data_IF_358088902987
#
_entry.id   IF_358088902987
#
_cell.length_a   1.000
_cell.length_b   1.000
_cell.length_c   1.000
_cell.angle_alpha   90.00
_cell.angle_beta   90.00
_cell.angle_gamma   90.00
#
_symmetry.space_group_name_H-M   'P 1'
#
loop_
_entity.id
_entity.type
_entity.pdbx_description
1 polymer ?
#
# COMPACT_ATOMS: atom_id res chain seq x y z
N UNK A 1 -4.11 30.19 -26.08
CA UNK A 1 -5.66 29.88 -25.42
C UNK A 1 -6.06 28.63 -26.13
N UNK A 2 -5.53 27.27 -25.20
CA UNK A 2 -6.25 25.94 -25.48
C UNK A 2 -6.04 25.59 -24.40
N UNK A 3 -6.92 25.51 -23.43
CA UNK A 3 -7.05 24.99 -21.98
C UNK A 3 -7.06 23.18 -22.57
N UNK A 4 -5.21 22.80 -22.07
CA UNK A 4 -5.69 21.07 -22.62
C UNK A 4 -6.35 20.54 -21.07
N UNK A 5 -7.87 20.43 -21.09
CA UNK A 5 -8.34 20.48 -19.90
C UNK A 5 -7.71 19.00 -18.89
N UNK A 6 -7.41 19.28 -17.89
CA UNK A 6 -6.85 18.09 -17.24
C UNK A 6 -8.42 17.42 -16.80
N UNK A 7 -8.97 16.28 -17.84
CA UNK A 7 -9.67 15.43 -17.22
C UNK A 7 -9.34 14.49 -16.85
N UNK A 8 -8.77 14.48 -16.00
CA UNK A 8 -8.34 13.12 -14.88
C UNK A 8 -9.80 12.75 -14.51
N UNK A 9 -10.34 11.95 -15.07
CA UNK A 9 -11.98 11.47 -14.76
C UNK A 9 -11.96 11.44 -13.51
N UNK A 10 -12.65 12.93 -13.15
CA UNK A 10 -13.30 12.50 -11.20
C UNK A 10 -14.14 11.65 -10.68
N UNK A 11 -14.74 11.07 -11.94
CA UNK A 11 -15.64 9.49 -11.79
C UNK A 11 -15.29 8.54 -11.31
N UNK A 12 -13.42 8.21 -11.16
CA UNK A 12 -13.08 7.43 -11.11
C UNK A 12 -12.10 7.58 -9.15
N UNK A 13 -11.43 8.59 -8.58
CA UNK A 13 -11.60 8.93 -7.49
C UNK A 13 -12.31 8.76 -6.33
N UNK A 14 -13.73 8.66 -6.97
CA UNK A 14 -15.23 7.98 -5.93
C UNK A 14 -15.43 6.43 -5.87
N UNK A 15 -14.53 5.52 -6.54
CA UNK A 15 -14.98 4.34 -6.01
C UNK A 15 -13.31 3.97 -5.93
N UNK A 16 -13.10 3.16 -4.49
CA UNK A 16 -11.73 2.25 -4.08
C UNK A 16 -10.96 1.64 -5.21
N UNK A 17 -11.06 1.53 -6.38
CA UNK A 17 -10.56 0.63 -7.60
C UNK A 17 -9.20 1.51 -7.92
N UNK A 18 -8.46 1.95 -6.88
CA UNK A 18 -7.03 1.85 -7.58
C UNK A 18 -6.31 0.75 -8.56
N UNK A 19 -6.29 -0.10 -8.42
CA UNK A 19 -5.80 -1.19 -9.70
C UNK A 19 -6.35 -0.63 -11.03
N UNK A 20 -7.60 -0.37 -11.46
CA UNK A 20 -8.37 -0.21 -12.10
C UNK A 20 -7.81 1.48 -12.79
N UNK A 21 -6.97 2.43 -11.77
CA UNK A 21 -6.42 3.59 -12.20
C UNK A 21 -5.28 3.05 -12.64
N UNK A 22 -4.37 1.96 -11.87
CA UNK A 22 -3.03 1.86 -12.29
C UNK A 22 -3.03 0.95 -13.80
N UNK A 23 -3.93 0.27 -14.20
CA UNK A 23 -4.13 -0.39 -15.81
C UNK A 23 -3.83 0.67 -16.62
N UNK A 24 -5.01 1.70 -16.38
CA UNK A 24 -5.18 3.10 -17.22
C UNK A 24 -4.21 3.70 -17.41
N UNK A 25 -3.03 4.18 -16.25
CA UNK A 25 -1.88 4.77 -16.43
C UNK A 25 -0.71 4.15 -16.98
N UNK A 26 -0.73 2.70 -16.61
CA UNK A 26 0.14 1.98 -17.75
C UNK A 26 0.19 1.59 -19.19
N UNK A 27 -1.51 1.79 -19.35
CA UNK A 27 -1.95 2.10 -20.80
C UNK A 27 -1.44 3.71 -21.50
N UNK A 28 -1.94 4.73 -20.73
CA UNK A 28 -1.38 5.95 -21.36
C UNK A 28 0.06 6.02 -21.35
N UNK A 29 1.10 5.55 -20.75
CA UNK A 29 2.40 5.64 -20.48
C UNK A 29 2.87 4.74 -22.01
N UNK A 30 2.46 3.78 -22.24
CA UNK A 30 2.85 3.34 -23.38
C UNK A 30 2.13 3.72 -24.93
N UNK A 31 0.81 4.87 -24.67
CA UNK A 31 0.61 5.92 -25.93
C UNK A 31 1.12 6.43 -26.01
N UNK A 32 1.51 7.69 -25.35
CA UNK A 32 2.09 8.79 -25.31
C UNK A 32 3.47 9.03 -25.87
N UNK A 33 3.88 9.91 -26.78
CA UNK A 33 4.82 10.73 -27.29
C UNK A 33 5.77 11.37 -26.39
N UNK A 34 6.73 11.45 -26.25
CA UNK A 34 8.17 12.14 -25.19
C UNK A 34 7.59 13.24 -24.18
N UNK A 35 7.06 14.36 -24.98
CA UNK A 35 6.91 15.61 -24.37
C UNK A 35 5.44 15.86 -23.25
N UNK A 36 4.71 14.80 -23.65
CA UNK A 36 3.65 14.96 -22.41
C UNK A 36 3.31 13.98 -21.32
N UNK A 37 4.85 13.88 -20.78
CA UNK A 37 5.08 12.65 -19.87
C UNK A 37 4.84 13.40 -18.04
N UNK A 38 4.54 14.18 -17.85
CA UNK A 38 4.26 14.61 -16.55
C UNK A 38 3.32 14.14 -15.78
N UNK A 39 2.01 14.18 -16.05
CA UNK A 39 0.79 13.11 -14.73
C UNK A 39 0.51 12.02 -15.09
N UNK A 40 0.97 11.01 -16.11
CA UNK A 40 0.86 9.77 -16.15
C UNK A 40 1.95 8.87 -15.08
N UNK A 41 3.43 9.75 -15.06
CA UNK A 41 4.41 9.53 -14.11
C UNK A 41 3.82 9.32 -12.57
N UNK A 42 3.00 10.51 -12.62
CA UNK A 42 2.84 10.23 -10.52
C UNK A 42 1.63 9.57 -10.36
N UNK A 43 0.82 9.08 -11.53
CA UNK A 43 -0.46 8.36 -11.22
C UNK A 43 0.39 7.01 -10.71
N UNK A 44 1.33 6.76 -11.68
CA UNK A 44 2.27 5.29 -11.52
C UNK A 44 2.94 5.34 -10.60
N UNK A 45 3.81 6.27 -9.80
CA UNK A 45 4.40 6.30 -8.12
C UNK A 45 3.34 6.12 -7.61
N UNK A 46 2.27 6.74 -7.54
CA UNK A 46 1.17 6.67 -6.52
C UNK A 46 0.83 5.04 -5.82
N UNK A 47 0.46 4.87 -7.22
CA UNK A 47 -0.15 3.58 -7.44
C UNK A 47 0.21 1.99 -6.63
N UNK A 48 1.93 2.21 -7.37
CA UNK A 48 2.91 1.27 -7.18
C UNK A 48 3.28 1.01 -5.49
N UNK A 49 3.07 1.86 -4.88
CA UNK A 49 3.50 1.70 -3.34
C UNK A 49 3.27 0.61 -2.66
N UNK A 50 1.93 -0.42 -3.08
CA UNK A 50 2.08 -1.72 -3.09
C UNK A 50 3.20 -2.65 -3.31
N UNK A 51 4.08 -2.55 -4.29
CA UNK A 51 5.29 -3.22 -4.95
C UNK A 51 6.25 -2.41 -5.11
N UNK A 52 6.76 -1.91 -3.83
CA UNK A 52 8.28 -0.81 -3.58
C UNK A 52 9.35 -1.21 -4.82
N UNK A 53 9.51 -2.46 -4.90
CA UNK A 53 10.28 -2.84 -6.28
C UNK A 53 10.13 -1.85 -7.49
N UNK A 54 8.86 -2.04 -7.53
CA UNK A 54 8.00 -1.48 -9.30
C UNK A 54 8.27 0.28 -9.06
N UNK A 55 8.22 0.83 -7.81
CA UNK A 55 8.30 2.23 -7.72
C UNK A 55 9.62 2.46 -7.87
N UNK A 56 11.04 1.76 -7.33
CA UNK A 56 12.14 1.88 -7.36
C UNK A 56 12.96 2.06 -9.00
N UNK A 57 12.26 0.70 -9.53
CA UNK A 57 12.82 1.07 -11.11
C UNK A 57 12.35 2.10 -11.95
N UNK A 58 10.72 2.40 -11.32
CA UNK A 58 10.01 3.51 -11.88
C UNK A 58 11.31 4.99 -12.17
N UNK A 59 11.76 5.28 -10.34
CA UNK A 59 12.39 6.61 -10.03
C UNK A 59 13.62 6.89 -10.71
N UNK A 60 14.34 5.09 -11.46
CA UNK A 60 15.29 5.27 -11.78
C UNK A 60 15.39 5.64 -13.17
N UNK A 61 14.20 5.41 -13.81
CA UNK A 61 13.81 5.72 -15.60
C UNK A 61 13.69 7.03 -15.94
N UNK A 62 13.11 8.08 -14.78
CA UNK A 62 12.94 9.54 -14.39
C UNK A 62 14.12 9.83 -14.86
N UNK A 63 13.99 11.38 -16.10
CA UNK A 63 15.59 11.85 -16.14
C UNK A 63 15.24 12.95 -15.20
N UNK A 64 16.64 13.12 -14.49
CA UNK A 64 17.09 14.54 -13.84
C UNK A 64 16.27 15.71 -13.62
N UNK A 65 15.93 16.22 -15.11
CA UNK A 65 15.60 17.54 -15.30
C UNK A 65 14.16 17.43 -14.94
N UNK A 66 12.70 16.27 -15.24
CA UNK A 66 12.01 16.04 -14.62
C UNK A 66 11.41 16.58 -13.14
N UNK A 67 12.55 15.45 -12.45
CA UNK A 67 12.98 15.86 -11.15
C UNK A 67 13.03 17.02 -10.55
N UNK A 68 13.91 17.64 -10.83
CA UNK A 68 14.07 19.11 -10.06
C UNK A 68 13.04 20.52 -10.88
N UNK A 69 12.28 19.82 -11.86
CA UNK A 69 10.95 20.49 -12.44
C UNK A 69 9.40 20.33 -11.38
N UNK A 70 9.83 18.92 -10.49
CA UNK A 70 8.31 18.41 -9.59
C UNK A 70 8.80 18.29 -8.49
N UNK A 71 8.80 19.13 -7.69
CA UNK A 71 9.46 18.58 -5.96
C UNK A 71 8.53 17.78 -5.34
N UNK A 72 6.96 17.67 -5.70
CA UNK A 72 6.30 16.35 -5.20
C UNK A 72 6.93 15.32 -5.34
N UNK A 73 7.10 15.22 -6.90
CA UNK A 73 7.95 13.54 -7.19
C UNK A 73 8.56 13.44 -6.32
N UNK A 74 9.64 14.27 -5.23
CA UNK A 74 10.81 13.76 -4.72
C UNK A 74 10.38 13.45 -3.53
N UNK A 75 9.15 14.29 -3.32
CA UNK A 75 8.63 14.42 -1.84
C UNK A 75 8.04 12.50 -1.72
N UNK A 76 7.19 12.11 -2.90
CA UNK A 76 6.40 11.11 -3.25
C UNK A 76 7.68 10.03 -2.87
N UNK A 77 8.94 10.16 -3.63
CA UNK A 77 9.80 9.26 -3.41
C UNK A 77 10.64 9.06 -2.22
N UNK A 78 10.78 9.93 -1.29
CA UNK A 78 11.19 10.31 0.15
C UNK A 78 10.29 9.04 1.23
N UNK A 79 9.05 9.38 0.86
CA UNK A 79 7.61 8.46 1.90
C UNK A 79 8.39 6.93 1.13
N UNK A 80 8.11 6.69 -0.40
CA UNK A 80 8.76 5.69 -0.65
C UNK A 80 10.30 4.97 -0.26
N UNK A 81 11.12 5.43 0.24
CA UNK A 81 12.65 4.98 1.26
C UNK A 81 11.75 4.97 2.10
N UNK A 82 11.01 5.28 2.97
CA UNK A 82 10.61 5.36 4.67
C UNK A 82 10.23 3.53 4.38
N UNK A 83 8.94 3.79 3.70
CA UNK A 83 8.53 1.67 2.90
C UNK A 83 9.59 1.03 2.65
N UNK A 84 10.37 1.22 2.13
CA UNK A 84 11.66 0.62 2.02
C UNK A 84 12.54 -0.10 3.07
N UNK A 85 12.56 0.96 4.06
CA UNK A 85 12.85 0.83 4.87
C UNK A 85 12.25 0.28 5.77
N UNK A 86 11.00 -0.23 5.79
CA UNK A 86 10.22 -0.77 6.72
C UNK A 86 10.23 0.46 8.32
N UNK A 87 10.05 1.59 8.18
CA UNK A 87 10.61 2.64 8.96
C UNK A 87 8.62 3.33 9.12
N UNK A 88 8.07 2.34 10.05
CA UNK A 88 6.43 2.82 9.88
C UNK A 88 6.00 3.96 10.95
N UNK A 89 6.87 4.96 11.70
CA UNK A 89 6.77 6.16 12.02
C UNK A 89 7.72 7.13 11.17
N UNK A 90 8.48 7.23 10.25
CA UNK A 90 9.38 7.56 9.22
C UNK A 90 8.01 8.08 8.20
N UNK A 91 7.38 6.80 8.16
CA UNK A 91 5.96 6.93 6.58
C UNK A 91 5.41 7.86 7.09
N UNK A 92 4.58 8.22 8.08
CA UNK A 92 3.54 9.15 9.13
C UNK A 92 4.05 9.94 8.79
N UNK A 93 5.19 10.25 9.71
CA UNK A 93 5.84 11.71 9.88
C UNK A 93 6.41 12.15 8.41
N UNK A 94 6.54 11.74 7.31
CA UNK A 94 7.06 12.15 5.97
C UNK A 94 6.09 12.15 5.35
N UNK A 95 4.68 11.63 4.93
CA UNK A 95 3.30 11.83 4.80
C UNK A 95 2.68 13.71 4.90
N UNK A 96 2.43 13.32 6.45
CA UNK A 96 2.44 14.70 7.37
C UNK A 96 3.00 15.79 7.01
N UNK A 97 4.25 15.75 6.79
CA UNK A 97 5.77 16.83 6.55
C UNK A 97 5.11 17.81 5.31
N UNK A 98 4.70 16.72 3.89
CA UNK A 98 4.30 17.78 2.75
C UNK A 98 3.10 18.25 2.63
N UNK A 99 2.80 18.61 1.88
CA UNK A 99 1.82 19.44 0.98
C UNK A 99 1.37 18.90 -0.14
N UNK A 100 0.44 18.25 -0.04
CA UNK A 100 -0.39 17.30 -1.55
C UNK A 100 -1.40 18.16 -2.29
N UNK A 101 -1.61 18.13 -3.97
CA UNK A 101 -2.27 18.25 -4.17
C UNK A 101 -3.16 17.60 -4.16
N UNK A 102 -4.54 18.54 -4.66
CA UNK A 102 -5.56 17.83 -4.41
C UNK A 102 -6.13 16.04 -4.88
N UNK A 103 -5.30 15.96 -6.07
CA UNK A 103 -5.23 14.80 -6.85
C UNK A 103 -4.46 13.40 -6.33
N UNK A 104 -3.66 14.20 -5.19
CA UNK A 104 -2.78 13.13 -4.87
C UNK A 104 -3.52 12.71 -3.49
N UNK A 105 -4.10 13.85 -2.80
CA UNK A 105 -4.21 13.99 -1.30
C UNK A 105 -5.15 12.57 -0.69
N UNK A 106 -6.26 11.88 -1.86
CA UNK A 106 -7.00 10.52 -1.54
C UNK A 106 -6.05 9.45 -1.51
N UNK A 107 -5.38 9.62 -2.15
CA UNK A 107 -4.33 8.36 -2.52
C UNK A 107 -3.24 8.31 -1.52
N UNK A 108 -2.48 9.36 -0.58
CA UNK A 108 -2.04 9.59 0.46
C UNK A 108 -2.63 8.85 1.42
N UNK A 109 -3.84 9.69 1.63
CA UNK A 109 -4.88 8.86 2.65
C UNK A 109 -5.24 7.61 2.71
N UNK A 110 -5.10 7.05 1.85
CA UNK A 110 -5.40 5.19 1.24
C UNK A 110 -3.98 4.33 1.58
N UNK A 111 -2.95 5.56 1.14
CA UNK A 111 -1.52 4.44 1.37
C UNK A 111 -1.50 4.76 3.02
N UNK A 112 -1.74 5.87 3.47
CA UNK A 112 -1.92 6.03 5.23
C UNK A 112 -2.20 5.06 5.89
N UNK A 113 -3.78 4.77 5.29
CA UNK A 113 -4.88 3.44 5.81
C UNK A 113 -4.21 2.13 5.65
N UNK A 114 -3.75 1.90 4.38
CA UNK A 114 -3.34 0.36 3.92
C UNK A 114 -2.13 0.23 5.34
N UNK A 115 -0.90 1.45 5.22
CA UNK A 115 0.14 0.61 6.34
C UNK A 115 -0.53 0.57 7.41
N UNK A 116 -1.38 1.24 8.12
CA UNK A 116 -1.56 1.14 9.32
C UNK A 116 -2.20 -0.62 9.50
N UNK A 117 -3.17 -1.01 8.34
CA UNK A 117 -3.53 -2.26 7.78
C UNK A 117 -3.15 -3.57 7.75
N UNK A 118 -1.45 -3.15 7.66
CA UNK A 118 -0.67 -3.57 7.30
C UNK A 118 0.39 -3.86 8.67
N UNK A 119 0.55 -2.74 9.37
CA UNK A 119 0.96 -3.04 10.94
C UNK A 119 -0.05 -3.51 11.74
N UNK A 120 -1.33 -3.44 11.97
CA UNK A 120 -2.36 -4.38 12.50
C UNK A 120 -1.94 -5.94 11.76
N UNK A 121 -1.79 -6.44 10.90
CA UNK A 121 -1.68 -7.64 10.51
C UNK A 121 -0.66 -8.09 10.84
N UNK A 122 0.30 -7.40 10.51
CA UNK A 122 1.72 -7.68 10.87
C UNK A 122 1.51 -8.08 12.36
N UNK A 123 1.45 -7.02 13.09
CA UNK A 123 1.54 -7.17 15.25
C UNK A 123 1.10 -8.50 15.54
N UNK A 124 -0.33 -8.26 14.60
CA UNK A 124 -0.98 -9.86 15.25
C UNK A 124 -0.70 -11.15 14.62
N UNK A 125 0.38 -11.32 13.63
CA UNK A 125 0.95 -12.47 13.00
C UNK A 125 2.36 -12.67 14.13
N UNK A 126 3.11 -11.83 14.53
CA UNK A 126 4.24 -11.95 15.03
C UNK A 126 4.46 -11.72 16.27
N UNK A 127 3.48 -10.91 17.06
CA UNK A 127 3.48 -10.57 18.50
C UNK A 127 3.09 -11.51 19.03
N UNK A 128 3.24 -11.96 19.92
CA UNK A 128 2.20 -12.30 20.88
C UNK A 128 1.67 -11.55 22.33
N UNK A 129 2.87 -10.43 22.19
CA UNK A 129 2.66 -9.24 23.81
C UNK A 129 4.08 -7.94 22.86
N UNK A 130 3.57 -6.84 22.57
CA UNK A 130 4.31 -6.02 22.35
C UNK A 130 3.96 -4.83 23.29
N UNK A 131 4.88 -3.90 23.64
CA UNK A 131 4.84 -2.36 24.22
C UNK A 131 3.66 -1.56 23.31
N UNK A 132 2.75 -0.91 24.22
CA UNK A 132 1.92 -0.17 24.11
C UNK A 132 2.61 0.95 23.37
N UNK A 133 3.42 1.38 23.96
CA UNK A 133 4.22 2.74 22.86
C UNK A 133 5.29 2.45 21.55
N UNK A 134 5.29 0.98 21.54
CA UNK A 134 6.05 0.39 20.29
C UNK A 134 5.06 0.19 19.00
N UNK A 135 3.89 -0.38 19.62
CA UNK A 135 2.47 -0.46 18.75
C UNK A 135 1.92 0.88 18.63
N UNK A 136 1.48 1.83 19.10
CA UNK A 136 1.42 3.12 18.90
C UNK A 136 2.65 3.51 17.85
N UNK A 137 3.68 3.42 17.76
CA UNK A 137 4.65 4.04 16.92
C UNK A 137 4.22 3.37 15.56
N UNK A 138 4.45 2.08 15.18
CA UNK A 138 3.66 1.23 14.24
C UNK A 138 2.69 1.63 13.40
N UNK A 139 1.44 2.30 14.25
CA UNK A 139 0.26 2.58 13.97
C UNK A 139 0.05 3.50 13.50
N UNK A 140 1.00 4.48 14.44
CA UNK A 140 0.94 6.21 13.73
C UNK A 140 0.03 7.08 14.51
N UNK A 141 -0.69 6.39 15.71
CA UNK A 141 -1.80 6.99 16.64
C UNK A 141 -0.92 7.04 17.99
N UNK A 142 -1.58 8.37 19.22
CA UNK A 142 -1.21 8.61 20.17
C UNK A 142 -1.13 6.71 20.71
N UNK A 143 -0.64 6.55 22.52
CA UNK A 143 -0.83 5.28 22.82
C UNK A 143 -2.55 5.08 23.19
N UNK A 144 -3.28 6.11 23.75
CA UNK A 144 -4.38 6.24 24.04
C UNK A 144 -5.58 5.73 22.83
N UNK A 145 -5.24 6.25 21.74
CA UNK A 145 -6.03 6.10 20.64
C UNK A 145 -5.72 4.44 19.94
N UNK A 146 -4.26 4.23 20.02
CA UNK A 146 -3.90 3.23 20.05
C UNK A 146 -4.82 1.82 20.38
N UNK A 147 -4.45 1.57 21.98
CA UNK A 147 -5.25 0.98 22.96
C UNK A 147 -6.61 1.27 22.37
N UNK A 148 -7.42 1.50 22.64
CA UNK A 148 -8.96 1.98 22.20
C UNK A 148 -8.62 1.16 21.38
N UNK A 149 -8.45 1.25 20.07
CA UNK A 149 -8.25 0.53 18.66
C UNK A 149 -8.52 -0.57 19.10
N UNK A 150 -7.08 -1.26 19.51
CA UNK A 150 -7.20 -2.64 19.85
C UNK A 150 -7.99 -3.05 20.79
N UNK A 151 -8.71 -2.20 21.76
CA UNK A 151 -9.84 -3.19 22.46
C UNK A 151 -11.21 -3.23 21.49
N UNK A 152 -11.13 -2.21 20.58
CA UNK A 152 -12.49 -2.10 19.84
C UNK A 152 -12.24 -3.61 18.88
N UNK A 153 -10.87 -4.15 18.35
CA UNK A 153 -10.53 -5.49 17.66
C UNK A 153 -10.71 -6.27 18.39
N UNK A 154 -10.60 -6.29 19.77
CA UNK A 154 -11.17 -7.97 20.63
C UNK A 154 -9.56 -8.08 20.82
N UNK A 155 -8.13 -7.47 21.11
CA UNK A 155 -7.28 -7.83 21.88
C UNK A 155 -7.19 -7.37 23.13
N UNK A 156 -6.49 -7.77 23.87
CA UNK A 156 -6.23 -7.18 25.05
C UNK A 156 -5.06 -6.79 25.19
N UNK A 157 -5.48 -5.42 26.42
CA UNK A 157 -4.68 -4.40 26.78
C UNK A 157 -4.66 -4.79 28.38
N UNK A 158 -3.27 -4.41 29.01
CA UNK A 158 -3.03 -4.47 30.31
C UNK A 158 -2.30 -2.83 30.58
N UNK A 159 -3.11 -2.42 31.17
CA UNK A 159 -2.28 -0.82 31.72
C UNK A 159 -1.60 -0.80 32.62
N UNK A 160 -1.51 -1.76 33.79
CA UNK A 160 -0.46 -2.00 34.41
C UNK A 160 1.21 -2.32 34.05
N UNK A 161 1.06 -2.84 33.25
CA UNK A 161 2.45 -3.21 31.98
C UNK A 161 2.43 -2.64 31.02
N UNK A 162 1.53 -1.88 30.54
CA UNK A 162 1.52 -1.14 29.47
C UNK A 162 1.63 -2.03 28.12
N UNK A 163 1.35 -3.27 28.27
CA UNK A 163 1.34 -4.10 27.18
C UNK A 163 0.13 -4.60 26.36
N UNK A 164 0.17 -4.43 24.59
CA UNK A 164 -0.59 -5.22 24.40
C UNK A 164 -0.70 -6.63 23.70
N UNK A 165 -1.31 -7.16 23.78
CA UNK A 165 -2.06 -8.66 23.38
C UNK A 165 -2.26 -9.13 22.18
N UNK A 166 -2.24 -9.18 21.08
CA UNK A 166 -2.80 -9.22 19.65
C UNK A 166 -3.42 -10.78 19.64
N UNK A 167 -4.62 -10.30 19.13
CA UNK A 167 -5.19 -11.86 18.80
C UNK A 167 -4.75 -12.09 17.59
N UNK A 168 -3.98 -13.12 17.23
CA UNK A 168 -3.57 -13.71 15.97
C UNK A 168 -5.16 -14.09 15.26
N UNK A 169 -5.18 -14.02 14.01
CA UNK A 169 -6.13 -14.07 13.07
C UNK A 169 -6.13 -15.57 13.08
N UNK A 170 -7.75 -15.88 12.99
CA UNK A 170 -7.81 -17.72 12.66
C UNK A 170 -7.24 -17.66 11.38
N UNK A 171 -6.33 -18.95 11.27
CA UNK A 171 -5.87 -19.32 10.28
C UNK A 171 -6.73 -19.82 9.21
N UNK A 172 -6.52 -19.50 7.84
CA UNK A 172 -7.67 -19.65 7.09
C UNK A 172 -8.12 -20.72 6.67
N UNK A 173 -9.15 -20.83 6.44
CA UNK A 173 -9.58 -22.28 6.80
C UNK A 173 -9.22 -23.42 5.52
N UNK A 174 -8.52 -24.36 6.00
CA UNK A 174 -7.80 -25.32 4.74
C UNK A 174 -8.66 -25.33 3.94
N UNK A 175 -8.86 -24.97 2.84
CA UNK A 175 -9.05 -25.38 1.65
C UNK A 175 -9.23 -27.05 1.29
N UNK A 176 -10.18 -27.61 2.03
CA UNK A 176 -10.30 -29.27 1.73
C UNK A 176 -10.47 -29.47 0.50
N UNK A 177 -9.69 -29.21 -0.78
CA UNK A 177 -10.04 -29.63 -2.24
C UNK A 177 -11.00 -30.46 -2.57
N UNK A 178 -12.38 -30.48 -2.74
CA UNK A 178 -13.25 -31.27 -2.98
C UNK A 178 -12.37 -32.31 -3.66
N UNK A 179 -12.95 -33.68 -3.02
CA UNK A 179 -12.29 -35.01 -3.23
C UNK A 179 -12.62 -35.07 -5.59
N UNK A 180 -13.16 -35.00 -5.61
CA UNK A 180 -13.59 -34.60 -7.23
C UNK A 180 -12.57 -33.96 -7.89
N UNK A 181 -11.98 -32.74 -7.42
CA UNK A 181 -11.00 -32.18 -8.47
C UNK A 181 -9.60 -32.81 -7.94
N UNK A 182 -9.41 -33.28 -6.83
CA UNK A 182 -8.04 -34.03 -6.10
C UNK A 182 -7.59 -35.06 -7.38
N UNK A 183 -9.05 -35.95 -7.18
CA UNK A 183 -9.18 -37.20 -8.53
C UNK A 183 -9.20 -36.91 -10.14
N UNK A 184 -9.72 -35.49 -10.25
CA UNK A 184 -9.14 -35.17 -11.63
C UNK A 184 -7.61 -34.90 -11.78
N UNK A 185 -7.02 -34.21 -11.20
CA UNK A 185 -6.13 -34.01 -11.03
C UNK A 185 -4.71 -35.20 -10.99
N UNK A 186 -5.22 -35.90 -10.42
CA UNK A 186 -4.24 -37.19 -9.78
C UNK A 186 -4.79 -38.16 -11.42
N UNK A 187 -5.68 -38.02 -12.09
CA UNK A 187 -6.30 -38.90 -13.15
C UNK A 187 -5.45 -38.46 -14.17
N UNK A 188 -4.98 -36.60 -14.26
CA UNK A 188 -4.34 -36.32 -15.40
C UNK A 188 -3.04 -35.97 -14.65
N UNK A 189 -1.88 -36.43 -13.68
CA UNK A 189 -0.90 -36.67 -13.45
C UNK A 189 -0.57 -38.28 -14.03
N UNK A 190 -1.41 -39.24 -13.79
CA UNK A 190 -1.38 -40.45 -14.60
C UNK A 190 -1.50 -40.42 -15.98
N UNK A 191 -2.27 -40.11 -16.87
CA UNK A 191 -2.28 -39.37 -17.99
C UNK A 191 -1.37 -39.00 -18.78
N UNK A 192 -0.53 -37.79 -18.08
CA UNK A 192 0.25 -37.64 -18.21
C UNK A 192 1.39 -37.85 -18.06
N UNK A 193 1.87 -39.04 -17.21
CA UNK A 193 2.80 -40.16 -16.86
C UNK A 193 3.07 -41.70 -17.46
N UNK A 194 1.67 -42.10 -18.33
CA UNK A 194 1.57 -43.08 -18.90
C UNK A 194 1.77 -43.05 -20.36
N UNK A 195 1.82 -41.60 -21.04
CA UNK A 195 2.13 -41.12 -22.50
C UNK A 195 3.78 -40.43 -22.55
#
# INVERSE_FOLDING_TARGET
MQQLGINMPAAVIMEENFDKLLEQCESQELEVSTESYHPVLYCCLHLQLTSVNNGRYLWKRIPQAIKSANPELTSIWAVGQRIWQRDFPGIYTTIAAYQWSENILPVMEALRESTRQRAYSLVAQAYTSIAADDFAAFVGYSVEEAVKGVVSQGWQADPGTRMVMPKKPDPPPVSLVPNEQQLARLTDYVAFLEN
#
